data_IF_757099182137
#
_entry.id   IF_757099182137
#
_cell.length_a   1.000
_cell.length_b   1.000
_cell.length_c   1.000
_cell.angle_alpha   90.00
_cell.angle_beta   90.00
_cell.angle_gamma   90.00
#
_symmetry.space_group_name_H-M   'P 1'
#
loop_
_entity.id
_entity.type
_entity.pdbx_description
1 polymer ?
#
# COMPACT_ATOMS: atom_id res chain seq x y z
N UNK A 1 17.24 1.30 4.26
CA UNK A 1 16.92 1.05 5.64
C UNK A 1 15.53 0.63 5.65
N UNK A 2 14.58 1.75 5.53
CA UNK A 2 13.01 1.61 5.33
C UNK A 2 12.70 0.55 4.29
N UNK A 3 13.08 0.79 3.23
CA UNK A 3 12.73 0.32 2.41
C UNK A 3 13.39 -1.74 2.10
N UNK A 4 14.46 -1.74 2.45
CA UNK A 4 15.22 -3.29 3.20
C UNK A 4 14.21 -3.60 4.13
N UNK A 5 13.82 -3.29 5.04
CA UNK A 5 12.63 -3.73 6.16
C UNK A 5 11.65 -4.08 6.10
N UNK A 6 10.50 -3.24 4.96
CA UNK A 6 9.58 -3.63 4.54
C UNK A 6 9.43 -4.89 3.67
N UNK A 7 10.15 -4.57 2.43
CA UNK A 7 10.42 -5.94 1.45
C UNK A 7 11.00 -6.65 2.39
N UNK A 8 11.95 -7.51 3.58
CA UNK A 8 11.87 -8.01 3.89
C UNK A 8 10.49 -8.90 4.85
N UNK A 9 10.02 -8.00 5.74
CA UNK A 9 8.44 -8.18 5.97
C UNK A 9 7.48 -8.82 5.09
N UNK A 10 7.30 -8.10 3.85
CA UNK A 10 6.57 -8.77 2.83
C UNK A 10 7.11 -9.72 1.91
N UNK A 11 8.10 -10.30 2.14
CA UNK A 11 8.67 -11.58 1.65
C UNK A 11 9.01 -11.01 -0.39
N UNK A 12 9.45 -9.45 -0.40
CA UNK A 12 9.71 -9.24 -1.76
C UNK A 12 11.32 -9.29 -1.61
N UNK A 13 11.84 -8.45 -3.25
CA UNK A 13 13.12 -8.06 -3.49
C UNK A 13 13.02 -6.73 -3.20
N UNK A 14 13.99 -6.46 -2.49
CA UNK A 14 14.33 -4.61 -2.41
C UNK A 14 14.21 -3.98 -3.68
N UNK A 15 13.06 -2.74 -3.80
CA UNK A 15 12.85 -1.79 -4.97
C UNK A 15 14.21 -1.21 -5.20
N UNK A 16 14.51 -0.48 -5.82
CA UNK A 16 15.40 0.84 -6.28
C UNK A 16 14.63 2.12 -5.89
N UNK A 17 14.72 3.41 -5.37
CA UNK A 17 14.25 4.21 -5.59
C UNK A 17 15.05 4.87 -7.30
N UNK A 18 13.98 5.82 -8.10
CA UNK A 18 14.20 6.43 -9.02
C UNK A 18 14.92 7.77 -8.70
N UNK A 19 16.28 8.51 -9.52
CA UNK A 19 16.27 9.67 -9.32
C UNK A 19 15.65 10.69 -8.59
N UNK A 20 14.76 10.73 -9.58
CA UNK A 20 13.66 11.93 -9.58
C UNK A 20 12.79 11.68 -7.80
N UNK A 21 12.70 11.15 -7.62
CA UNK A 21 12.21 10.23 -6.39
C UNK A 21 13.06 10.43 -5.38
N UNK A 22 14.56 10.07 -5.36
CA UNK A 22 15.28 10.87 -4.17
C UNK A 22 15.55 11.78 -4.04
N UNK A 23 15.59 12.68 -5.38
CA UNK A 23 15.66 14.01 -5.05
C UNK A 23 14.40 15.29 -4.63
N UNK A 24 13.09 14.17 -4.55
CA UNK A 24 12.20 14.58 -4.51
C UNK A 24 12.00 14.39 -2.86
N UNK A 25 12.29 13.46 -2.20
CA UNK A 25 12.57 12.80 -0.96
C UNK A 25 14.01 13.79 0.27
N UNK A 26 14.46 14.36 -0.52
CA UNK A 26 16.24 15.41 -0.39
C UNK A 26 15.16 16.77 -0.24
N UNK A 27 14.12 17.14 -1.38
CA UNK A 27 13.88 18.82 -0.62
C UNK A 27 12.58 19.08 -0.50
N UNK A 28 12.34 17.83 0.46
CA UNK A 28 10.89 17.82 1.36
C UNK A 28 11.57 18.42 2.52
N UNK A 29 10.54 19.50 2.94
CA UNK A 29 10.90 19.91 4.51
C UNK A 29 10.78 18.94 5.67
N UNK A 30 9.89 18.30 5.35
CA UNK A 30 9.58 17.07 6.61
C UNK A 30 9.14 17.68 7.92
N UNK A 31 7.93 18.52 7.75
CA UNK A 31 7.98 19.08 8.72
C UNK A 31 6.92 18.24 10.29
N UNK A 32 6.93 16.82 9.36
CA UNK A 32 6.33 16.03 10.71
C UNK A 32 6.77 14.71 11.24
N UNK A 33 8.50 14.77 10.93
CA UNK A 33 9.34 13.64 11.27
C UNK A 33 9.49 12.65 10.76
N UNK A 34 10.46 11.63 11.34
CA UNK A 34 11.32 10.42 10.58
C UNK A 34 9.73 9.55 10.23
N UNK A 35 8.74 9.38 10.82
CA UNK A 35 7.65 8.81 10.58
C UNK A 35 7.07 8.59 9.49
N UNK A 36 6.38 9.92 8.77
CA UNK A 36 6.02 10.38 7.45
C UNK A 36 7.13 9.76 6.10
N UNK A 37 8.58 9.58 6.74
CA UNK A 37 9.73 8.73 5.74
C UNK A 37 9.16 7.06 5.65
N UNK A 38 9.36 7.40 6.59
CA UNK A 38 8.56 5.79 7.15
C UNK A 38 7.40 5.18 6.54
N UNK A 39 6.77 5.98 6.44
CA UNK A 39 4.90 5.60 5.95
C UNK A 39 4.81 5.74 4.39
N UNK A 40 5.65 7.06 4.02
CA UNK A 40 6.12 6.83 2.33
C UNK A 40 6.67 5.85 1.75
N UNK A 41 8.04 5.77 2.58
CA UNK A 41 8.74 4.39 2.32
C UNK A 41 8.19 3.10 2.14
N UNK A 42 7.15 2.58 3.03
CA UNK A 42 6.32 1.65 3.05
C UNK A 42 5.38 1.53 2.15
N UNK A 43 4.65 2.66 2.29
CA UNK A 43 3.38 2.39 0.57
C UNK A 43 3.98 2.54 -0.92
N UNK A 44 5.35 3.07 -0.91
CA UNK A 44 6.32 2.91 -1.84
C UNK A 44 6.63 1.38 -1.97
N UNK A 45 7.12 0.63 -1.13
CA UNK A 45 7.36 -0.59 -1.45
C UNK A 45 6.22 -1.33 -1.83
N UNK A 46 5.27 -1.58 -0.73
CA UNK A 46 3.99 -2.21 -1.36
C UNK A 46 3.59 -2.07 -3.28
N UNK A 47 3.52 -0.43 -3.43
CA UNK A 47 3.00 -0.07 -4.90
C UNK A 47 3.70 -0.74 -5.67
N UNK A 48 5.38 -0.82 -5.12
CA UNK A 48 6.23 -0.82 -6.94
C UNK A 48 5.93 -2.55 -7.03
N UNK A 49 5.55 -3.07 -8.29
CA UNK A 49 5.57 -4.02 -8.95
C UNK A 49 6.57 -4.30 -9.85
N UNK A 50 7.21 -3.47 -10.12
CA UNK A 50 8.71 -3.51 -11.32
C UNK A 50 9.68 -3.50 -10.77
N UNK A 51 10.21 -2.96 -9.27
CA UNK A 51 11.32 -3.32 -8.43
C UNK A 51 12.27 -1.70 -8.89
N UNK A 52 11.13 -0.79 -9.16
CA UNK A 52 11.77 0.79 -9.22
C UNK A 52 10.72 1.67 -8.70
N UNK A 53 11.11 2.52 -7.55
CA UNK A 53 10.11 3.27 -7.16
C UNK A 53 10.00 4.64 -7.55
N UNK A 54 8.93 5.30 -8.15
CA UNK A 54 8.76 6.47 -8.95
C UNK A 54 8.19 7.93 -7.74
N UNK A 55 8.34 8.83 -8.27
CA UNK A 55 7.45 9.74 -7.66
C UNK A 55 5.97 9.92 -7.67
N UNK A 56 5.58 8.97 -8.37
CA UNK A 56 3.99 8.66 -9.05
C UNK A 56 3.32 7.53 -7.41
N UNK A 57 5.05 7.01 -7.44
CA UNK A 57 4.06 5.89 -6.20
C UNK A 57 4.24 6.39 -4.53
N UNK A 58 4.68 7.67 -4.57
CA UNK A 58 5.37 8.75 -3.73
C UNK A 58 4.10 9.42 -3.55
N UNK A 59 2.38 9.26 -3.42
CA UNK A 59 1.62 10.12 -3.18
C UNK A 59 1.71 10.68 -2.15
N UNK A 60 1.91 12.10 -2.01
CA UNK A 60 2.37 13.01 -0.60
C UNK A 60 0.79 13.83 -0.41
N UNK A 61 -0.47 13.22 -1.15
CA UNK A 61 -1.47 13.53 -0.46
C UNK A 61 -2.09 13.72 0.59
N UNK A 62 -1.50 12.64 1.25
CA UNK A 62 -2.03 11.75 2.32
C UNK A 62 -0.94 12.52 3.44
N UNK A 63 -0.05 13.33 3.31
CA UNK A 63 0.88 13.82 4.23
C UNK A 63 0.27 15.29 4.63
N UNK A 64 -0.99 15.63 4.21
CA UNK A 64 -1.69 16.93 4.94
C UNK A 64 -3.02 17.22 5.56
N UNK A 65 -3.53 15.92 5.69
CA UNK A 65 -4.68 15.85 6.68
C UNK A 65 -5.35 14.38 7.19
N UNK A 66 -5.25 14.47 8.72
CA UNK A 66 -5.75 13.07 9.08
C UNK A 66 -5.78 11.71 8.42
N UNK A 67 -4.39 11.01 9.42
CA UNK A 67 -4.50 9.71 8.94
C UNK A 67 -5.41 8.46 9.19
N UNK A 68 -6.48 8.04 8.64
CA UNK A 68 -6.88 6.40 8.79
C UNK A 68 -6.21 5.80 10.04
N UNK A 69 -6.55 5.46 10.93
CA UNK A 69 -6.02 4.32 11.85
C UNK A 69 -5.30 3.08 11.06
N UNK A 70 -3.79 3.38 10.67
CA UNK A 70 -2.90 2.15 9.75
C UNK A 70 -3.12 1.09 11.01
N UNK A 71 -3.41 -0.48 10.30
CA UNK A 71 -3.11 -1.56 10.54
C UNK A 71 -2.09 -1.86 10.16
N UNK A 72 -0.49 -2.47 10.72
CA UNK A 72 0.83 -3.65 10.10
C UNK A 72 0.84 -2.38 8.40
N UNK A 73 0.84 -1.25 8.30
CA UNK A 73 1.54 -1.04 6.78
C UNK A 73 0.50 -1.30 5.49
N UNK A 74 -0.83 -0.69 6.59
CA UNK A 74 -1.74 -1.05 5.06
C UNK A 74 -3.35 0.30 5.31
N UNK A 75 -3.00 0.81 3.95
CA UNK A 75 -4.20 1.67 3.68
C UNK A 75 -5.05 1.51 3.44
N UNK A 76 -6.54 2.38 3.63
CA UNK A 76 -7.21 2.09 3.72
C UNK A 76 -7.75 1.65 2.10
N UNK A 77 -8.86 1.05 1.76
CA UNK A 77 -9.31 0.85 0.39
C UNK A 77 -9.65 2.03 -0.62
N UNK A 78 -10.30 3.07 0.51
CA UNK A 78 -11.11 4.55 0.03
C UNK A 78 -10.44 5.14 -0.83
N UNK A 79 -9.08 5.00 -0.42
CA UNK A 79 -7.73 5.61 -0.66
C UNK A 79 -7.40 5.32 -2.41
N UNK A 80 -7.53 3.91 -3.06
CA UNK A 80 -7.24 3.30 -4.10
C UNK A 80 -8.70 3.69 -5.09
N UNK A 81 -9.94 3.57 -4.48
CA UNK A 81 -10.76 4.03 -5.03
C UNK A 81 -10.72 4.97 -5.87
N UNK A 82 -10.07 6.07 -5.24
CA UNK A 82 -9.89 7.25 -6.19
C UNK A 82 -8.93 7.28 -7.25
N UNK A 83 -8.04 6.75 -7.16
CA UNK A 83 -6.64 6.52 -8.33
C UNK A 83 -7.03 6.22 -9.68
N UNK A 84 -7.98 4.96 -9.27
CA UNK A 84 -8.52 4.05 -10.76
C UNK A 84 -8.86 2.64 -10.28
N UNK A 85 -9.30 1.79 -11.41
CA UNK A 85 -9.72 0.46 -11.47
C UNK A 85 -8.05 -0.26 -11.43
N UNK A 86 -7.59 -0.46 -12.42
CA UNK A 86 -6.63 -0.98 -12.14
C UNK A 86 -5.49 -1.14 -11.30
N UNK A 87 -5.21 -0.07 -10.21
CA UNK A 87 -4.84 0.37 -8.81
C UNK A 87 -5.55 -0.76 -8.01
N UNK A 88 -6.55 -0.01 -8.04
CA UNK A 88 -7.56 -0.38 -7.10
C UNK A 88 -7.38 -2.18 -6.54
N UNK A 89 -7.57 -2.95 -8.41
CA UNK A 89 -8.04 -4.17 -8.10
C UNK A 89 -6.03 -4.61 -8.15
N UNK A 90 -5.16 -4.24 -8.20
CA UNK A 90 -3.90 -4.80 -8.02
C UNK A 90 -3.60 -4.55 -6.64
N UNK A 91 -4.18 -3.41 -5.80
CA UNK A 91 -4.26 -3.66 -4.02
C UNK A 91 -4.77 -4.41 -3.51
N UNK A 92 -6.07 -4.47 -3.89
CA UNK A 92 -6.90 -5.49 -3.37
C UNK A 92 -6.45 -6.86 -3.49
N UNK A 93 -5.45 -7.37 -4.63
CA UNK A 93 -5.21 -8.88 -4.86
C UNK A 93 -3.81 -8.87 -3.96
N UNK A 94 -3.02 -8.02 -4.04
CA UNK A 94 -2.58 -7.82 -2.45
C UNK A 94 -1.96 -8.28 -1.42
N UNK A 95 -3.58 -7.66 -1.58
CA UNK A 95 -3.88 -7.60 0.51
C UNK A 95 -4.69 -9.08 0.49
N UNK A 96 -5.15 -9.63 -0.56
CA UNK A 96 -5.65 -11.07 -0.59
C UNK A 96 -4.16 -11.99 -0.38
N UNK A 97 -3.19 -11.84 -1.22
CA UNK A 97 -2.47 -12.63 -1.16
C UNK A 97 -1.63 -12.82 0.16
N UNK A 98 -1.41 -11.24 0.69
CA UNK A 98 -1.05 -11.34 1.58
C UNK A 98 -1.44 -12.09 3.20
N UNK A 99 -2.81 -12.20 2.77
CA UNK A 99 -3.30 -12.81 3.91
C UNK A 99 -3.89 -14.25 3.27
N UNK A 100 -3.43 -15.17 2.22
CA UNK A 100 -3.48 -16.08 2.26
C UNK A 100 -5.29 -16.80 1.59
N UNK A 101 -5.98 -15.42 0.72
CA UNK A 101 -6.80 -14.96 0.33
C UNK A 101 -8.13 -14.79 1.54
N UNK A 102 -7.46 -15.09 2.84
CA UNK A 102 -8.42 -14.77 3.98
C UNK A 102 -9.22 -13.68 3.90
N UNK A 103 -10.92 -13.68 3.78
CA UNK A 103 -11.47 -12.17 3.96
C UNK A 103 -11.45 -11.92 5.26
N UNK A 104 -11.90 -12.76 6.17
CA UNK A 104 -12.72 -12.07 7.46
C UNK A 104 -11.31 -12.67 9.11
N UNK A 105 -11.68 -11.89 9.61
CA UNK A 105 -11.12 -12.28 10.74
C UNK A 105 -9.51 -11.25 11.01
N UNK A 106 -8.99 -11.22 12.15
CA UNK A 106 -8.01 -10.70 13.13
C UNK A 106 -6.66 -10.46 11.88
N UNK A 107 -6.62 -11.53 11.30
CA UNK A 107 -5.80 -11.36 10.35
C UNK A 107 -6.53 -11.80 8.75
N UNK A 108 -7.69 -11.22 8.35
CA UNK A 108 -8.15 -11.38 7.08
C UNK A 108 -7.91 -9.34 6.17
N UNK A 109 -8.18 -10.22 5.20
CA UNK A 109 -7.77 -8.72 3.91
C UNK A 109 -9.00 -7.77 4.76
N UNK A 110 -9.89 -7.81 5.09
CA UNK A 110 -10.67 -6.89 5.59
C UNK A 110 -10.49 -6.29 6.52
N UNK A 111 -9.99 -6.72 7.66
CA UNK A 111 -9.11 -6.19 8.35
C UNK A 111 -7.87 -5.32 8.24
N UNK A 112 -7.30 -5.99 7.50
CA UNK A 112 -6.21 -5.19 7.22
C UNK A 112 -6.55 -3.73 6.26
N UNK A 113 -7.54 -3.99 4.99
CA UNK A 113 -7.54 -2.95 4.53
C UNK A 113 -8.47 -2.25 5.27
N UNK A 114 -8.75 -2.21 6.39
CA UNK A 114 -9.59 -1.48 7.45
C UNK A 114 -11.32 -1.41 7.12
N UNK A 115 -11.99 -2.35 6.19
CA UNK A 115 -12.79 -2.13 5.58
C UNK A 115 -14.01 -3.18 6.24
N UNK A 116 -15.30 -3.16 5.99
CA UNK A 116 -16.36 -4.30 6.10
C UNK A 116 -15.81 -5.18 4.93
N UNK A 117 -15.75 -6.77 5.54
CA UNK A 117 -15.54 -7.74 5.00
C UNK A 117 -16.35 -7.71 3.29
N UNK A 118 -17.99 -7.47 3.86
CA UNK A 118 -18.96 -7.49 2.52
C UNK A 118 -18.40 -6.01 1.46
N UNK A 119 -17.89 -5.41 1.89
CA UNK A 119 -17.42 -4.14 1.14
C UNK A 119 -16.07 -4.51 -0.02
N UNK A 120 -15.15 -5.11 0.78
CA UNK A 120 -14.43 -6.40 0.42
C UNK A 120 -14.68 -7.45 -0.74
N UNK A 121 -15.91 -8.38 -0.62
CA UNK A 121 -16.42 -9.25 -1.27
C UNK A 121 -17.02 -8.50 -2.28
N UNK A 122 -17.70 -7.23 -2.36
CA UNK A 122 -18.50 -6.08 -3.76
C UNK A 122 -17.06 -6.38 -4.59
N UNK A 123 -15.97 -5.43 -3.74
CA UNK A 123 -15.20 -5.25 -4.67
C UNK A 123 -14.51 -6.08 -5.34
N UNK A 124 -13.72 -7.40 -4.77
CA UNK A 124 -13.59 -8.42 -5.21
C UNK A 124 -14.56 -9.21 -6.09
N UNK A 125 -16.00 -9.19 -6.34
CA UNK A 125 -16.92 -9.46 -7.26
C UNK A 125 -16.63 -7.96 -8.57
N UNK A 126 -16.38 -7.37 -8.22
CA UNK A 126 -16.33 -6.10 -9.15
C UNK A 126 -15.26 -6.64 -10.38
N UNK A 127 -14.38 -7.06 -9.87
CA UNK A 127 -13.08 -7.19 -10.32
C UNK A 127 -12.66 -8.94 -10.50
N UNK A 128 -13.61 -9.53 -10.48
CA UNK A 128 -13.60 -10.86 -10.69
C UNK A 128 -12.16 -11.41 -9.91
N UNK A 129 -11.53 -10.61 -8.84
CA UNK A 129 -10.75 -11.72 -7.74
C UNK A 129 -11.11 -12.87 -7.56
N UNK A 130 -10.44 -13.47 -7.41
CA UNK A 130 -10.30 -15.68 -7.54
C UNK A 130 -8.78 -15.62 -7.10
N UNK A 131 -9.70 -16.82 -5.45
CA UNK A 131 -8.34 -17.30 -5.41
C UNK A 131 -7.35 -18.06 -6.79
N UNK A 132 -5.91 -18.04 -6.97
CA UNK A 132 -5.50 -18.80 -8.02
C UNK A 132 -5.16 -20.23 -7.33
N UNK A 133 -6.18 -21.03 -8.58
CA UNK A 133 -6.34 -22.49 -7.98
C UNK A 133 -4.78 -23.37 -8.22
#
# INVERSE_FOLDING_TARGET
>A
FFAEHFSRHLNRPTPKMSPEALERLRNYEWPGNIRELEHLVQRAVLLCSDGIIRIEDMSMEVMAGEAPVEKEGWVSLEEYERRGAEEEKGYLERALEATGWVIYGEKGAAELLGVHPEKLRARMKKYDLRRPT
#
